data_IF_680669602003
#
_entry.id   IF_680669602003
#
_cell.length_a   1.000
_cell.length_b   1.000
_cell.length_c   1.000
_cell.angle_alpha   90.00
_cell.angle_beta   90.00
_cell.angle_gamma   90.00
#
_symmetry.space_group_name_H-M   'P 1'
#
loop_
_entity.id
_entity.type
_entity.pdbx_description
1 polymer ?
#
# COMPACT_ATOMS: atom_id res chain seq x y z
N UNK A 1 2.05 -14.51 -24.40
CA UNK A 1 1.66 -13.73 -24.94
C UNK A 1 2.20 -12.69 -25.59
N UNK A 2 2.53 -12.38 -26.51
CA UNK A 2 4.02 -11.42 -26.88
C UNK A 2 3.21 -10.52 -28.34
N UNK A 3 2.31 -10.31 -28.95
CA UNK A 3 2.43 -9.86 -29.84
C UNK A 3 1.14 -8.56 -30.23
N UNK A 4 0.04 -8.34 -28.97
CA UNK A 4 -0.82 -7.35 -28.86
C UNK A 4 0.28 -5.98 -28.79
N UNK A 5 0.11 -5.00 -30.20
CA UNK A 5 0.96 -3.41 -29.87
C UNK A 5 -0.85 -2.51 -29.82
N UNK A 6 -1.38 -2.79 -30.28
CA UNK A 6 -2.84 -2.30 -30.31
C UNK A 6 -4.57 -2.95 -30.02
N UNK A 7 -4.90 -2.33 -28.47
CA UNK A 7 -6.34 -3.17 -28.52
C UNK A 7 -6.83 -2.37 -29.63
N UNK A 8 -7.25 -2.91 -30.34
CA UNK A 8 -8.37 -2.61 -32.05
C UNK A 8 -9.24 -1.46 -31.08
N UNK A 9 -9.73 -0.81 -31.39
CA UNK A 9 -10.98 0.09 -30.96
C UNK A 9 -12.48 -0.83 -31.36
N UNK A 10 -12.78 -1.39 -30.10
CA UNK A 10 -13.63 -2.33 -30.52
C UNK A 10 -14.81 -1.47 -29.77
N UNK A 11 -16.06 -0.87 -30.91
CA UNK A 11 -17.15 -0.74 -31.07
C UNK A 11 -17.48 -0.87 -29.31
N UNK A 12 -18.10 -0.15 -28.28
CA UNK A 12 -18.55 -0.14 -26.85
C UNK A 12 -19.83 -1.31 -26.72
N UNK A 13 -19.10 -2.24 -26.17
CA UNK A 13 -20.39 -3.85 -26.02
C UNK A 13 -19.46 -5.34 -25.71
N UNK A 14 -18.56 -5.31 -26.23
CA UNK A 14 -17.62 -6.52 -26.24
C UNK A 14 -17.20 -7.24 -25.19
N UNK A 15 -17.20 -6.63 -24.09
CA UNK A 15 -17.11 -7.12 -22.34
C UNK A 15 -17.49 -6.62 -21.24
N UNK A 16 -19.09 -6.64 -21.83
CA UNK A 16 -20.06 -5.99 -20.90
C UNK A 16 -19.98 -6.95 -19.96
N UNK A 17 -19.48 -8.14 -20.02
CA UNK A 17 -19.50 -9.01 -18.55
C UNK A 17 -18.17 -9.25 -17.85
N UNK A 18 -17.61 -8.65 -18.83
CA UNK A 18 -16.22 -8.75 -17.89
C UNK A 18 -15.68 -8.29 -16.64
N UNK A 19 -15.53 -9.18 -15.52
CA UNK A 19 -15.64 -8.63 -14.61
C UNK A 19 -14.11 -8.64 -13.83
N UNK A 20 -13.01 -9.26 -14.30
CA UNK A 20 -11.44 -9.23 -14.26
C UNK A 20 -10.82 -9.20 -15.22
N UNK A 21 -9.50 -8.53 -15.31
CA UNK A 21 -9.00 -8.18 -16.64
C UNK A 21 -7.55 -8.19 -15.70
N UNK A 22 -6.42 -9.34 -16.22
CA UNK A 22 -4.77 -8.99 -16.43
C UNK A 22 -4.30 -8.37 -17.60
N UNK A 23 -3.41 -7.68 -17.34
CA UNK A 23 -2.40 -6.86 -18.21
C UNK A 23 -0.79 -7.46 -17.58
N UNK A 24 -0.55 -8.38 -18.61
CA UNK A 24 0.70 -8.54 -17.82
C UNK A 24 1.70 -8.62 -19.12
N UNK A 25 2.81 -8.40 -18.61
CA UNK A 25 4.05 -7.56 -19.77
C UNK A 25 4.04 -7.13 -21.18
N UNK A 26 2.46 -6.19 -20.86
CA UNK A 26 1.76 -5.41 -22.24
C UNK A 26 2.91 -4.15 -23.12
N UNK A 27 4.57 -4.51 -22.74
CA UNK A 27 5.06 -3.23 -23.17
C UNK A 27 4.64 -2.49 -24.68
N UNK A 28 4.41 -3.48 -24.96
CA UNK A 28 3.97 -2.20 -26.65
C UNK A 28 2.99 -2.14 -27.00
N UNK A 29 2.05 -1.87 -25.95
CA UNK A 29 0.43 -1.34 -25.90
C UNK A 29 1.61 0.18 -25.97
N UNK A 30 1.11 1.21 -26.69
CA UNK A 30 0.74 2.45 -26.22
C UNK A 30 -0.32 3.28 -25.94
N UNK A 31 -0.56 3.94 -24.78
CA UNK A 31 -0.74 4.11 -23.81
C UNK A 31 -2.51 4.80 -24.34
N UNK A 32 -3.13 4.99 -25.73
CA UNK A 32 -4.04 5.21 -26.46
C UNK A 32 -5.23 3.51 -25.99
N UNK A 33 -4.84 3.07 -25.77
CA UNK A 33 -5.99 1.42 -26.13
C UNK A 33 -6.17 0.99 -25.07
N UNK A 34 -5.90 1.50 -24.09
CA UNK A 34 -7.04 0.91 -22.77
C UNK A 34 -8.53 1.37 -22.93
N UNK A 35 -9.52 -0.12 -23.08
CA UNK A 35 -10.62 0.05 -23.03
C UNK A 35 -11.21 1.04 -22.16
N UNK A 36 -12.17 2.13 -22.86
CA UNK A 36 -12.65 3.66 -22.47
C UNK A 36 -13.53 3.11 -21.55
N UNK A 37 -14.49 1.72 -22.30
CA UNK A 37 -15.05 1.55 -21.13
C UNK A 37 -15.67 -0.13 -20.61
N UNK A 38 -15.41 -0.36 -19.30
CA UNK A 38 -15.76 -1.86 -18.76
C UNK A 38 -16.58 -1.74 -17.53
N UNK A 39 -18.11 -2.00 -18.00
CA UNK A 39 -18.85 -1.30 -17.34
C UNK A 39 -19.34 -2.68 -16.07
N UNK A 40 -18.60 -3.56 -16.17
CA UNK A 40 -18.87 -5.31 -15.45
C UNK A 40 -17.44 -5.08 -14.32
N UNK A 41 -16.49 -4.63 -14.96
CA UNK A 41 -15.31 -4.86 -14.53
C UNK A 41 -14.96 -4.05 -13.06
N UNK A 42 -14.84 -4.95 -12.38
CA UNK A 42 -15.03 -5.34 -10.51
C UNK A 42 -13.07 -5.29 -10.26
N UNK A 43 -12.53 -6.22 -10.75
CA UNK A 43 -10.66 -6.21 -10.80
C UNK A 43 -9.66 -6.15 -11.97
N UNK A 44 -8.82 -5.35 -11.50
CA UNK A 44 -7.87 -4.97 -12.89
C UNK A 44 -6.68 -5.46 -12.08
N UNK A 45 -5.68 -6.16 -12.64
CA UNK A 45 -4.04 -6.52 -12.59
C UNK A 45 -3.48 -5.97 -13.93
N UNK A 46 -2.26 -5.08 -13.20
CA UNK A 46 -1.56 -4.66 -14.23
C UNK A 46 -0.48 -5.30 -13.75
N UNK A 47 0.52 -5.98 -14.33
CA UNK A 47 2.01 -5.95 -14.24
C UNK A 47 2.88 -5.98 -15.28
N UNK A 48 4.14 -5.78 -14.91
CA UNK A 48 5.44 -5.59 -16.02
C UNK A 48 4.86 -4.17 -17.40
N UNK A 49 3.91 -3.36 -16.97
CA UNK A 49 3.67 -2.99 -17.67
C UNK A 49 4.27 -1.53 -17.72
N UNK A 50 4.60 -0.73 -18.96
CA UNK A 50 4.92 0.67 -19.14
C UNK A 50 4.02 1.64 -18.22
N UNK A 51 4.62 2.82 -17.87
CA UNK A 51 3.22 3.99 -16.95
C UNK A 51 2.11 4.09 -18.05
N UNK A 52 2.58 4.40 -19.41
CA UNK A 52 0.95 4.50 -19.79
C UNK A 52 -0.26 3.99 -20.05
N UNK A 53 0.03 2.53 -19.66
CA UNK A 53 -1.07 1.75 -19.11
C UNK A 53 -1.90 1.85 -17.97
N UNK A 54 -0.64 2.44 -16.99
CA UNK A 54 -1.44 2.67 -15.86
C UNK A 54 -2.21 4.51 -15.75
N UNK A 55 -1.55 5.29 -16.51
CA UNK A 55 -2.07 6.75 -16.72
C UNK A 55 -3.53 6.62 -17.78
N UNK A 56 -3.87 5.53 -18.33
CA UNK A 56 -4.86 5.02 -19.13
C UNK A 56 -6.04 5.09 -18.45
N UNK A 57 -5.80 4.65 -17.10
CA UNK A 57 -7.23 4.63 -16.16
C UNK A 57 -7.27 5.93 -15.82
N UNK A 58 -8.88 5.86 -16.59
CA UNK A 58 -9.59 6.97 -16.28
C UNK A 58 -10.84 7.22 -15.35
N UNK A 59 -11.18 8.08 -15.23
CA UNK A 59 -12.36 8.51 -13.71
C UNK A 59 -13.24 7.44 -14.49
N UNK A 60 -13.97 7.90 -15.50
CA UNK A 60 -15.45 7.55 -16.25
C UNK A 60 -15.53 6.24 -17.08
N UNK A 61 -14.37 5.26 -16.85
CA UNK A 61 -14.77 4.41 -17.90
C UNK A 61 -15.44 2.76 -16.92
N UNK A 62 -14.75 3.11 -15.85
CA UNK A 62 -14.68 1.59 -14.88
C UNK A 62 -15.80 1.84 -13.72
N UNK A 63 -16.90 2.34 -13.90
CA UNK A 63 -17.90 2.01 -12.86
C UNK A 63 -17.61 1.11 -11.74
N UNK A 64 -17.60 0.11 -11.65
CA UNK A 64 -17.96 -0.82 -10.90
C UNK A 64 -16.19 -1.83 -10.32
N UNK A 65 -15.18 -1.08 -10.87
CA UNK A 65 -14.10 -1.09 -10.04
C UNK A 65 -13.63 -0.96 -8.52
N UNK A 66 -13.42 -2.27 -7.90
CA UNK A 66 -13.18 -1.94 -6.54
C UNK A 66 -12.05 -2.46 -6.27
N UNK A 67 -10.80 -3.39 -7.10
CA UNK A 67 -9.74 -3.80 -7.24
C UNK A 67 -8.91 -3.14 -7.79
N UNK A 68 -7.63 -2.80 -7.77
CA UNK A 68 -6.91 -2.61 -8.14
C UNK A 68 -5.42 -3.30 -8.20
N UNK A 69 -4.34 -4.18 -8.61
CA UNK A 69 -3.15 -3.93 -8.62
C UNK A 69 -2.36 -3.54 -9.63
N UNK A 70 -1.39 -3.22 -9.16
CA UNK A 70 -0.08 -2.89 -9.89
C UNK A 70 1.15 -3.45 -9.49
N UNK A 71 2.02 -3.99 -10.37
CA UNK A 71 3.49 -4.45 -9.88
C UNK A 71 4.36 -4.64 -10.89
N UNK A 72 5.17 -4.98 -10.62
CA UNK A 72 6.34 -4.72 -11.12
C UNK A 72 6.78 -3.85 -12.51
N UNK A 73 6.08 -2.75 -12.45
CA UNK A 73 6.10 -1.89 -13.75
C UNK A 73 7.60 -0.65 -13.64
N UNK A 74 8.71 -1.16 -14.13
CA UNK A 74 9.78 -0.50 -13.84
C UNK A 74 9.96 1.14 -14.25
N UNK A 75 9.03 1.48 -14.76
CA UNK A 75 9.04 2.87 -15.15
C UNK A 75 8.28 3.67 -14.52
N UNK A 76 7.71 3.37 -13.51
CA UNK A 76 6.50 4.02 -12.81
C UNK A 76 6.99 4.65 -11.33
N UNK A 77 6.91 5.83 -11.63
CA UNK A 77 7.97 6.65 -10.62
C UNK A 77 6.82 7.49 -9.74
N UNK A 78 5.52 7.61 -10.38
CA UNK A 78 4.71 8.39 -9.17
C UNK A 78 3.51 7.62 -9.62
N UNK A 79 2.81 7.47 -8.38
CA UNK A 79 1.36 6.85 -8.21
C UNK A 79 0.01 7.62 -7.29
N UNK A 80 -1.31 7.39 -7.43
CA UNK A 80 -1.76 7.38 -8.79
C UNK A 80 -1.05 8.65 -10.02
N UNK A 81 -1.00 8.44 -11.32
CA UNK A 81 -0.44 9.19 -12.19
C UNK A 81 -1.85 10.36 -13.28
N UNK A 82 -2.73 9.74 -13.32
CA UNK A 82 -4.31 10.21 -13.53
C UNK A 82 -5.16 10.04 -12.10
N UNK A 83 -6.08 10.36 -12.43
CA UNK A 83 -7.67 10.31 -11.60
C UNK A 83 -8.07 8.96 -11.62
N UNK A 84 -7.70 8.22 -10.66
CA UNK A 84 -8.12 6.71 -10.68
C UNK A 84 -10.23 6.38 -10.28
N UNK A 85 -10.74 5.65 -11.02
CA UNK A 85 -11.61 5.30 -10.65
C UNK A 85 -12.14 5.58 -9.47
N UNK A 86 -13.29 6.07 -9.10
CA UNK A 86 -13.98 6.71 -8.22
C UNK A 86 -14.31 5.33 -6.69
N UNK A 87 -14.95 3.98 -7.56
CA UNK A 87 -15.32 3.06 -6.55
C UNK A 87 -13.89 2.15 -6.46
N UNK A 88 -13.17 2.32 -6.53
CA UNK A 88 -11.55 1.61 -6.10
C UNK A 88 -11.56 1.92 -4.63
N UNK A 89 -12.43 0.36 -4.07
CA UNK A 89 -12.04 0.29 -2.48
C UNK A 89 -10.10 0.01 -2.17
N UNK A 90 -9.73 -0.87 -2.91
CA UNK A 90 -8.58 -1.94 -2.84
C UNK A 90 -7.12 -1.17 -3.47
N UNK A 91 -6.23 -1.08 -3.63
CA UNK A 91 -5.39 -0.55 -4.32
C UNK A 91 -3.87 -1.72 -3.34
N UNK A 92 -3.38 -2.19 -4.58
CA UNK A 92 -2.21 -2.78 -3.78
C UNK A 92 -0.91 -2.77 -5.26
N UNK A 93 0.06 -2.32 -4.57
CA UNK A 93 1.38 -2.14 -5.44
C UNK A 93 2.67 -2.55 -5.14
N UNK A 94 3.11 -3.46 -6.37
CA UNK A 94 3.89 -3.81 -5.73
C UNK A 94 5.12 -4.43 -6.38
N UNK A 95 6.64 -4.63 -6.24
CA UNK A 95 8.02 -4.58 -7.06
C UNK A 95 8.13 -3.63 -8.10
N UNK A 96 7.71 -2.06 -7.72
CA UNK A 96 7.63 -1.23 -8.57
C UNK A 96 8.67 -0.20 -8.20
N UNK A 97 10.37 -0.70 -8.33
CA UNK A 97 11.65 -0.22 -7.58
C UNK A 97 11.83 1.33 -8.09
N UNK A 98 11.26 1.62 -9.28
CA UNK A 98 11.20 3.38 -9.49
C UNK A 98 10.20 4.43 -8.80
N UNK A 99 9.32 3.77 -8.29
CA UNK A 99 7.91 4.62 -7.46
C UNK A 99 8.63 4.96 -6.46
N UNK A 100 8.97 6.51 -6.49
CA UNK A 100 9.51 7.88 -5.07
C UNK A 100 8.44 8.53 -4.43
N UNK A 101 7.07 8.64 -4.91
CA UNK A 101 5.92 9.44 -4.16
C UNK A 101 4.62 8.66 -4.63
N UNK A 102 3.85 9.04 -3.90
CA UNK A 102 2.49 9.00 -4.32
C UNK A 102 1.93 10.70 -4.59
N UNK A 103 1.17 10.69 -5.21
CA UNK A 103 0.05 11.65 -5.05
C UNK A 103 -0.80 12.60 -4.24
N UNK A 104 -1.01 13.19 -4.31
CA UNK A 104 -1.93 14.20 -2.98
C UNK A 104 -3.60 13.86 -3.56
N UNK A 105 -3.85 14.11 -4.65
CA UNK A 105 -5.15 14.44 -5.17
C UNK A 105 -5.74 13.51 -6.24
N UNK A 106 -5.06 12.37 -6.45
CA UNK A 106 -5.55 11.61 -7.51
C UNK A 106 -6.20 10.27 -7.52
N UNK A 107 -6.06 10.31 -5.91
CA UNK A 107 -7.38 8.97 -5.32
C UNK A 107 -8.19 8.86 -5.51
N UNK A 108 -8.96 7.47 -5.17
CA UNK A 108 -10.43 7.30 -5.04
C UNK A 108 -11.13 7.47 -3.81
N UNK A 109 -12.65 8.32 -3.82
CA UNK A 109 -13.34 8.89 -2.72
C UNK A 109 -13.68 7.22 -1.81
N UNK A 110 -13.49 6.34 -2.12
CA UNK A 110 -14.10 5.26 -1.66
C UNK A 110 -12.78 4.11 -1.25
N UNK A 111 -11.39 4.54 -1.58
CA UNK A 111 -10.28 3.92 -1.35
C UNK A 111 -10.08 3.69 0.12
N UNK A 112 -10.27 2.19 0.66
CA UNK A 112 -10.18 1.52 2.18
C UNK A 112 -9.20 1.60 2.63
N UNK A 113 -8.49 0.40 1.35
CA UNK A 113 -7.16 -0.32 1.67
C UNK A 113 -6.35 -0.10 1.15
N UNK A 114 -5.05 0.06 1.32
CA UNK A 114 -3.64 0.39 0.65
C UNK A 114 -2.36 -0.57 1.21
N UNK A 115 -1.86 -1.54 -0.47
CA UNK A 115 -1.35 -1.99 0.31
C UNK A 115 0.32 -1.64 -0.87
N UNK A 116 1.57 -1.54 0.18
CA UNK A 116 2.16 -1.40 -0.58
C UNK A 116 3.69 -2.18 -0.22
N UNK A 117 4.27 -3.73 -1.41
CA UNK A 117 5.24 -4.32 -1.37
C UNK A 117 6.28 -4.05 -2.05
N UNK A 118 7.65 -4.27 -1.41
CA UNK A 118 8.51 -4.56 -2.01
C UNK A 118 9.03 -2.95 -3.32
N UNK A 119 8.81 -2.25 -2.70
CA UNK A 119 8.82 -0.57 -3.42
C UNK A 119 9.53 0.48 -2.27
N UNK A 120 10.87 -0.08 -2.29
CA UNK A 120 12.08 0.63 -1.58
C UNK A 120 12.30 1.89 -1.48
N UNK A 121 12.13 2.55 -2.75
CA UNK A 121 12.66 4.09 -3.22
C UNK A 121 11.50 5.06 -2.04
N UNK A 122 10.53 4.44 -2.41
CA UNK A 122 8.96 4.95 -1.59
C UNK A 122 8.98 5.11 0.00
N UNK A 123 9.40 3.94 0.20
CA UNK A 123 9.65 3.74 1.83
C UNK A 123 11.17 4.81 2.60
N UNK A 124 11.97 4.91 1.18
CA UNK A 124 13.14 5.68 1.86
C UNK A 124 12.65 6.99 1.52
N UNK A 125 12.30 7.33 0.49
CA UNK A 125 10.99 9.19 0.53
C UNK A 125 10.01 9.16 1.24
N UNK A 126 10.13 9.32 2.58
CA UNK A 126 8.99 9.72 3.92
C UNK A 126 8.28 10.41 3.44
N UNK A 127 8.31 11.75 2.57
CA UNK A 127 7.82 12.72 1.66
C UNK A 127 7.32 12.21 0.65
N UNK A 128 7.43 11.33 0.26
CA UNK A 128 7.29 10.63 -1.02
C UNK A 128 5.82 10.09 -0.89
N UNK A 129 5.13 10.12 0.31
CA UNK A 129 3.92 9.04 0.87
C UNK A 129 2.80 10.12 0.53
N UNK A 130 2.76 11.48 0.64
CA UNK A 130 1.73 12.49 0.24
C UNK A 130 0.10 11.99 0.49
N UNK A 131 -0.35 11.21 1.36
CA UNK A 131 -1.54 10.37 1.88
C UNK A 131 -2.35 11.33 2.66
N UNK A 132 -1.98 12.29 3.49
CA UNK A 132 -2.33 12.95 4.15
C UNK A 132 -4.00 13.54 4.35
N UNK A 133 -4.61 13.54 2.68
CA UNK A 133 -5.51 14.31 2.48
C UNK A 133 -6.49 13.10 2.22
N UNK A 134 -5.81 11.86 1.90
CA UNK A 134 -7.07 10.41 1.82
C UNK A 134 -7.55 9.73 3.15
N UNK A 135 -8.92 11.06 3.23
CA UNK A 135 -9.65 10.38 3.82
C UNK A 135 -10.14 9.62 4.82
N UNK A 136 -10.37 8.72 3.34
CA UNK A 136 -10.94 7.49 3.37
C UNK A 136 -10.29 5.86 3.38
N UNK A 137 -8.83 6.57 3.48
CA UNK A 137 -8.16 5.15 3.97
C UNK A 137 -7.80 4.70 5.02
N UNK A 138 -8.40 3.51 5.49
CA UNK A 138 -8.50 2.84 7.14
C UNK A 138 -7.96 1.98 7.22
N UNK A 139 -7.03 1.05 6.25
CA UNK A 139 -6.01 -0.04 6.02
C UNK A 139 -4.96 0.11 5.38
N UNK A 140 -3.63 0.45 6.20
CA UNK A 140 -2.30 0.06 5.45
C UNK A 140 -1.27 -0.64 5.46
N UNK A 141 -1.14 -1.57 4.72
CA UNK A 141 -0.10 -2.96 4.55
C UNK A 141 0.88 -2.19 4.05
N UNK A 142 2.35 -2.48 4.84
CA UNK A 142 3.59 -2.51 3.97
C UNK A 142 4.07 -3.79 3.74
N UNK A 143 5.05 -4.26 3.05
CA UNK A 143 5.23 -5.81 3.31
C UNK A 143 6.41 -5.66 2.05
N UNK A 144 7.27 -6.73 2.66
CA UNK A 144 8.67 -7.04 1.73
C UNK A 144 9.31 -5.73 1.13
N UNK A 145 9.75 -5.13 2.54
CA UNK A 145 11.13 -3.87 1.80
C UNK A 145 12.13 -4.46 2.66
N UNK A 146 13.44 -5.01 1.37
CA UNK A 146 14.52 -5.71 1.51
C UNK A 146 15.65 -5.35 1.63
N UNK A 147 15.88 -4.09 1.19
CA UNK A 147 17.49 -3.39 1.66
C UNK A 147 17.60 -2.04 2.47
N UNK A 148 18.41 -1.84 2.61
CA UNK A 148 19.20 -0.44 3.14
C UNK A 148 18.07 0.09 4.53
N UNK A 149 16.63 -0.15 4.57
CA UNK A 149 16.04 1.00 5.28
C UNK A 149 16.12 0.33 6.97
N UNK A 150 16.83 0.82 7.49
CA UNK A 150 17.19 0.21 8.96
C UNK A 150 16.52 1.00 10.47
N UNK A 151 15.55 1.91 10.12
CA UNK A 151 14.58 3.23 10.59
C UNK A 151 13.50 3.30 10.12
N UNK A 152 12.67 3.25 10.70
CA UNK A 152 11.12 4.44 10.29
C UNK A 152 11.19 5.41 9.86
N UNK A 153 10.24 5.96 8.34
CA UNK A 153 9.97 7.79 8.39
C UNK A 153 10.36 7.82 9.36
N UNK A 154 10.80 9.49 9.53
CA UNK A 154 10.58 10.50 10.70
C UNK A 154 9.12 11.10 10.48
N UNK A 155 8.91 11.32 9.33
CA UNK A 155 7.76 12.53 8.59
C UNK A 155 7.22 11.18 8.09
N UNK A 156 6.09 10.30 8.77
CA UNK A 156 5.33 9.74 7.87
C UNK A 156 3.85 10.43 7.09
N UNK A 157 3.77 10.65 6.01
CA UNK A 157 2.90 11.29 5.98
C UNK A 157 1.41 10.57 5.36
N UNK A 158 0.60 10.25 6.14
CA UNK A 158 0.06 9.24 6.32
C UNK A 158 -1.34 9.78 6.89
N UNK A 159 -2.67 9.66 6.64
CA UNK A 159 -3.84 10.24 6.93
C UNK A 159 -3.96 9.86 8.32
N UNK A 160 -4.48 10.87 9.48
CA UNK A 160 -5.12 10.18 10.89
C UNK A 160 -6.33 9.50 10.79
N UNK A 161 -6.91 9.19 9.56
CA UNK A 161 -7.97 8.16 9.58
C UNK A 161 -8.06 6.99 9.69
N UNK A 162 -6.27 6.20 9.67
CA UNK A 162 -5.75 4.88 9.57
C UNK A 162 -6.31 4.24 10.82
N UNK A 163 -6.94 3.53 10.80
CA UNK A 163 -7.57 2.34 11.56
C UNK A 163 -6.41 1.15 11.91
N UNK A 164 -5.96 0.55 11.31
CA UNK A 164 -4.87 -0.84 10.81
C UNK A 164 -3.93 -0.44 9.94
N UNK A 165 -2.79 -0.89 10.68
CA UNK A 165 -1.35 -0.52 9.99
C UNK A 165 -1.05 -2.28 10.28
N UNK A 166 -0.30 -2.83 9.07
CA UNK A 166 0.27 -4.06 9.07
C UNK A 166 1.69 -3.50 8.55
N UNK A 167 2.99 -3.91 9.22
CA UNK A 167 4.14 -4.22 8.61
C UNK A 167 4.60 -5.66 8.64
N UNK A 168 4.82 -6.37 7.35
CA UNK A 168 5.19 -7.51 7.09
C UNK A 168 6.51 -7.45 6.28
N UNK A 169 7.60 -8.37 7.00
CA UNK A 169 8.74 -9.04 6.22
C UNK A 169 9.55 -7.87 6.00
N UNK A 170 9.80 -6.95 7.17
CA UNK A 170 10.59 -6.19 6.99
C UNK A 170 11.83 -6.52 7.23
N UNK A 171 13.07 -6.98 6.86
CA UNK A 171 14.62 -7.55 6.84
C UNK A 171 15.61 -7.04 7.82
N UNK A 172 15.42 -5.52 7.55
CA UNK A 172 16.47 -4.24 7.84
C UNK A 172 16.24 -3.57 8.57
N UNK A 173 14.78 -3.95 9.16
CA UNK A 173 13.94 -2.40 10.26
C UNK A 173 14.57 -2.68 11.55
N UNK A 174 15.08 -1.89 12.33
CA UNK A 174 15.74 -1.85 13.80
C UNK A 174 14.93 -1.23 14.56
N UNK A 175 13.80 -0.82 14.54
CA UNK A 175 13.11 0.07 15.40
C UNK A 175 12.40 1.10 14.44
N UNK A 176 10.87 1.08 15.03
CA UNK A 176 9.70 1.61 14.70
C UNK A 176 9.94 3.23 15.35
N UNK A 177 9.25 4.34 14.13
CA UNK A 177 9.08 5.80 14.93
C UNK A 177 7.88 6.12 15.67
N UNK A 178 8.48 6.44 16.35
CA UNK A 178 7.51 6.54 17.72
C UNK A 178 6.68 7.66 17.23
N UNK A 179 7.45 8.83 17.40
CA UNK A 179 6.78 10.22 17.34
C UNK A 179 5.48 10.18 15.64
N UNK A 180 6.38 9.19 14.52
CA UNK A 180 5.58 9.24 13.69
C UNK A 180 4.13 8.36 13.52
N UNK A 181 4.15 7.56 15.05
CA UNK A 181 2.85 7.04 14.71
C UNK A 181 2.33 7.47 15.90
N UNK A 182 2.73 8.27 16.71
CA UNK A 182 1.82 8.97 17.99
C UNK A 182 0.40 10.29 17.34
N UNK A 183 0.85 10.69 16.22
CA UNK A 183 -0.20 11.56 15.89
C UNK A 183 -1.42 10.99 15.17
N UNK A 184 -0.92 9.24 14.80
CA UNK A 184 -2.44 8.65 14.20
C UNK A 184 -3.76 8.24 15.23
N UNK A 185 -4.21 9.03 15.61
CA UNK A 185 -4.89 8.83 16.64
C UNK A 185 -6.40 8.44 16.58
N UNK A 186 -6.52 8.01 15.34
CA UNK A 186 -7.30 6.52 15.15
C UNK A 186 -7.21 5.53 14.88
N UNK A 187 -5.58 5.24 14.93
CA UNK A 187 -5.33 3.80 14.95
C UNK A 187 -5.12 2.84 16.19
N UNK A 188 -6.20 1.80 15.89
CA UNK A 188 -6.66 0.73 16.64
C UNK A 188 -5.89 -0.44 16.58
N UNK A 189 -5.34 -0.98 15.48
CA UNK A 189 -5.02 -2.14 14.92
C UNK A 189 -3.25 -1.85 14.68
N UNK A 190 -2.16 -2.52 14.81
CA UNK A 190 -0.89 -2.52 14.63
C UNK A 190 -0.23 -4.31 14.69
N UNK A 191 -0.08 -4.39 13.48
CA UNK A 191 0.20 -5.87 13.17
C UNK A 191 1.94 -5.75 12.37
N UNK A 192 2.69 -6.40 13.13
CA UNK A 192 4.27 -7.04 12.99
C UNK A 192 4.30 -8.32 13.01
N UNK A 193 4.70 -8.87 12.07
CA UNK A 193 4.56 -9.59 11.12
C UNK A 193 5.98 -10.13 10.80
N UNK A 194 6.98 -10.94 11.29
CA UNK A 194 8.21 -11.55 10.27
C UNK A 194 9.37 -10.75 10.04
N UNK A 195 9.38 -9.75 10.72
CA UNK A 195 10.16 -8.29 10.81
C UNK A 195 11.39 -8.98 11.92
N UNK A 196 12.12 -9.74 11.36
CA UNK A 196 13.20 -10.53 12.08
C UNK A 196 14.18 -9.92 12.89
N UNK A 197 14.65 -8.46 12.54
CA UNK A 197 15.68 -7.99 12.90
C UNK A 197 14.88 -6.79 13.81
N UNK A 198 13.57 -6.26 14.02
CA UNK A 198 13.07 -5.29 14.52
C UNK A 198 13.48 -5.46 16.12
N UNK A 199 14.01 -4.90 16.39
CA UNK A 199 14.62 -4.67 18.36
C UNK A 199 13.46 -5.00 19.45
N UNK A 200 13.14 -3.58 19.55
CA UNK A 200 12.52 -2.63 20.57
C UNK A 200 11.36 -1.98 19.91
N UNK A 201 10.52 -1.66 20.56
CA UNK A 201 9.43 -0.61 20.44
C UNK A 201 9.65 0.84 20.84
N UNK A 202 9.34 1.89 19.97
CA UNK A 202 9.85 3.30 20.46
C UNK A 202 9.86 3.43 21.51
N UNK A 203 11.21 4.73 22.43
CA UNK A 203 10.94 4.74 23.57
C UNK A 203 9.54 5.82 23.93
N UNK A 204 9.33 6.76 22.74
CA UNK A 204 7.96 7.44 23.19
C UNK A 204 6.64 6.61 23.08
N UNK A 205 6.68 5.13 22.83
CA UNK A 205 5.60 4.76 22.92
C UNK A 205 4.91 4.18 21.87
N UNK A 206 3.66 3.77 21.89
CA UNK A 206 2.48 3.10 20.76
C UNK A 206 1.49 4.16 21.14
N UNK A 207 0.56 4.60 19.98
CA UNK A 207 -0.83 5.45 20.57
C UNK A 207 -1.20 5.06 21.12
N UNK A 208 -2.17 5.87 21.96
CA UNK A 208 -2.89 5.79 22.80
C UNK A 208 -4.10 4.72 22.32
N UNK A 209 -4.71 4.83 21.53
CA UNK A 209 -5.98 4.82 20.59
C UNK A 209 -5.58 2.96 20.06
N UNK A 210 -4.60 2.42 19.99
CA UNK A 210 -4.01 1.32 19.68
C UNK A 210 -4.49 0.30 20.83
N UNK A 211 -5.94 -0.84 20.56
CA UNK A 211 -6.19 -1.65 21.33
C UNK A 211 -5.93 -2.87 20.89
N UNK A 212 -5.18 -3.32 19.89
CA UNK A 212 -4.92 -4.67 18.97
C UNK A 212 -3.29 -4.35 18.82
N UNK A 213 -2.62 -5.47 19.27
CA UNK A 213 -1.34 -5.45 19.04
C UNK A 213 -0.68 -7.14 18.44
N UNK A 214 -0.34 -7.48 17.37
CA UNK A 214 -0.11 -8.89 17.19
C UNK A 214 1.24 -8.76 16.59
N UNK A 215 2.26 -9.60 17.03
CA UNK A 215 3.50 -10.00 17.04
C UNK A 215 4.30 -11.01 16.64
N UNK A 216 4.13 -11.09 15.29
CA UNK A 216 4.17 -12.75 14.90
C UNK A 216 5.39 -12.78 13.77
N UNK A 217 5.95 -13.91 14.28
CA UNK A 217 7.51 -14.12 13.79
C UNK A 217 8.52 -13.36 13.79
N UNK A 218 8.88 -12.39 15.42
CA UNK A 218 9.48 -11.06 15.26
C UNK A 218 9.99 -11.76 16.98
N UNK A 219 11.35 -12.44 16.56
CA UNK A 219 12.03 -13.10 17.95
C UNK A 219 12.69 -12.23 18.90
N UNK A 220 13.11 -10.73 18.71
CA UNK A 220 13.56 -10.02 19.38
C UNK A 220 13.23 -9.27 20.03
N UNK A 221 11.74 -8.23 19.56
CA UNK A 221 10.62 -7.66 19.53
C UNK A 221 9.63 -8.72 20.97
N UNK A 222 9.21 -10.02 20.65
CA UNK A 222 8.34 -11.18 21.24
C UNK A 222 9.02 -11.15 22.38
N UNK A 223 10.56 -11.49 22.46
CA UNK A 223 11.23 -11.30 23.73
C UNK A 223 11.11 -9.55 24.55
N UNK A 224 11.40 -8.91 24.12
CA UNK A 224 11.29 -7.54 24.57
C UNK A 224 9.42 -7.69 24.85
N UNK A 225 8.55 -7.69 24.43
CA UNK A 225 7.09 -7.13 24.71
C UNK A 225 6.33 -8.72 25.37
N UNK A 226 7.42 -10.02 26.08
CA UNK A 226 7.03 -10.69 26.92
C UNK A 226 6.11 -10.39 28.20
N UNK A 227 5.15 -10.43 28.43
CA UNK A 227 4.45 -9.76 29.50
C UNK A 227 4.97 -10.30 31.15
N UNK A 228 4.74 -8.93 31.88
CA UNK A 228 5.40 -8.89 33.66
C UNK A 228 7.64 -9.03 33.29
N UNK A 229 7.88 -9.24 32.24
CA UNK A 229 8.95 -9.56 31.96
C UNK A 229 9.71 -9.22 31.48
N UNK A 230 9.23 -8.56 30.22
CA UNK A 230 10.01 -8.27 28.98
C UNK A 230 9.90 -6.48 28.85
N UNK A 231 11.63 -5.65 28.59
CA UNK A 231 11.49 -4.26 29.17
C UNK A 231 10.48 -3.86 28.03
N UNK A 232 9.94 -3.87 26.80
CA UNK A 232 9.18 -2.89 26.46
C UNK A 232 7.50 -3.65 27.05
N UNK A 233 7.73 -4.59 27.71
CA UNK A 233 5.83 -4.40 28.23
C UNK A 233 5.30 -3.77 29.20
N UNK A 234 5.97 -2.81 29.63
CA UNK A 234 5.65 -1.10 30.32
C UNK A 234 4.59 -0.38 29.52
N UNK A 235 5.40 -0.56 27.95
CA UNK A 235 4.97 0.30 26.61
C UNK A 235 3.42 -0.46 25.69
N UNK A 236 3.36 -1.62 26.20
CA UNK A 236 2.15 -2.27 26.25
C UNK A 236 0.70 -2.69 26.46
N UNK A 237 1.29 -2.43 27.83
CA UNK A 237 0.58 -3.22 29.09
C UNK A 237 -1.20 -2.80 29.06
N UNK A 238 -1.24 -1.56 28.55
CA UNK A 238 -2.44 -0.94 28.42
C UNK A 238 -3.55 -1.85 27.41
N UNK A 239 -3.11 -2.84 26.50
CA UNK A 239 -3.29 -2.80 25.02
C UNK A 239 -4.15 -4.30 25.72
N UNK A 240 -5.31 -4.36 25.14
CA UNK A 240 -6.48 -5.36 25.47
C UNK A 240 -6.05 -6.73 24.87
N UNK A 241 -5.54 -6.64 23.66
CA UNK A 241 -5.42 -7.94 23.00
C UNK A 241 -3.76 -7.66 22.45
N UNK A 242 -3.08 -8.63 23.25
CA UNK A 242 -1.35 -9.08 22.61
C UNK A 242 -1.42 -10.19 22.55
N UNK A 243 -0.93 -10.35 21.47
CA UNK A 243 -0.63 -12.06 20.92
C UNK A 243 0.89 -12.50 20.49
#
# INVERSE_FOLDING_TARGET
MSRWKEWSIMKSGVFSDLKQLTLDNCRKLEGTCFPTYLPSLQSLLISGCKEQVVSSLSSDGLPLLSFLKIGHCKELVSFPITKLPANVETIKIMGCKELVSLSEDKWPSKLKSLEISNCEKLFENSLGWNLRRVTSLTSLQIIDIDEVVDSFPEEWQVPTTLKSLTLRHFQNLKSLNGKALQHHTSLHELKIEFCHHLQYLPEEGLPESLSHLEIFGCGFLKRRCQKETGEDWPKISHILTYG
#
